data_IF_668406406932
#
_entry.id   IF_668406406932
#
_cell.length_a   1.000
_cell.length_b   1.000
_cell.length_c   1.000
_cell.angle_alpha   90.00
_cell.angle_beta   90.00
_cell.angle_gamma   90.00
#
_symmetry.space_group_name_H-M   'P 1'
#
loop_
_entity.id
_entity.type
_entity.pdbx_description
1 polymer ?
#
# COMPACT_ATOMS: atom_id res chain seq x y z
N UNK A 1 -4.89 12.42 14.52
CA UNK A 1 -4.55 10.37 14.43
C UNK A 1 -4.25 10.34 13.04
N UNK A 2 -3.17 9.54 13.17
CA UNK A 2 -2.56 8.78 11.43
C UNK A 2 -3.13 7.17 11.67
N UNK A 3 -3.92 6.75 10.52
CA UNK A 3 -4.52 5.46 11.00
C UNK A 3 -3.41 4.75 9.73
N UNK A 4 -2.84 3.34 10.28
CA UNK A 4 -2.30 2.63 9.29
C UNK A 4 -2.70 1.21 9.39
N UNK A 5 -3.20 0.87 8.27
CA UNK A 5 -3.21 -0.13 7.99
C UNK A 5 -2.57 -0.82 6.98
N UNK A 6 -2.15 -2.42 7.69
CA UNK A 6 -1.05 -3.66 6.78
C UNK A 6 -1.99 -4.52 6.55
N UNK A 7 -1.77 -4.53 5.04
CA UNK A 7 -2.07 -5.97 3.94
C UNK A 7 -1.26 -6.70 3.95
N UNK A 8 -1.75 -7.91 3.80
CA UNK A 8 -0.61 -8.79 3.58
C UNK A 8 -1.00 -9.39 1.94
N UNK A 9 -0.15 -9.52 1.31
CA UNK A 9 -0.59 -9.75 -0.93
C UNK A 9 0.29 -10.83 -0.88
N UNK A 10 -0.64 -11.62 -1.59
CA UNK A 10 0.36 -12.62 -2.71
C UNK A 10 1.47 -12.15 -3.40
N UNK A 11 0.90 -11.06 -4.49
CA UNK A 11 1.55 -10.40 -5.70
C UNK A 11 1.82 -9.04 -5.46
N UNK A 12 2.86 -8.32 -4.60
CA UNK A 12 3.09 -7.23 -4.47
C UNK A 12 3.11 -6.38 -5.68
N UNK A 13 3.21 -6.30 -6.88
CA UNK A 13 3.64 -5.28 -8.10
C UNK A 13 2.30 -5.44 -8.26
N UNK A 14 1.19 -6.66 -8.47
CA UNK A 14 -0.34 -6.58 -9.30
C UNK A 14 -0.81 -5.92 -8.15
N UNK A 15 -0.81 -5.84 -6.69
CA UNK A 15 -1.44 -5.22 -6.05
C UNK A 15 -1.07 -3.94 -5.69
N UNK A 16 0.16 -3.44 -6.32
CA UNK A 16 0.60 -1.58 -6.35
C UNK A 16 -0.46 -1.01 -7.09
N UNK A 17 -0.07 -1.77 -8.40
CA UNK A 17 -0.28 -1.54 -9.54
C UNK A 17 -2.03 -1.22 -9.22
N UNK A 18 -2.82 -2.11 -8.77
CA UNK A 18 -4.31 -2.02 -8.39
C UNK A 18 -4.56 -0.94 -7.75
N UNK A 19 -3.79 -0.68 -6.33
CA UNK A 19 -3.79 0.12 -5.43
C UNK A 19 -3.78 1.54 -5.35
N UNK A 20 -2.53 1.75 -6.76
CA UNK A 20 -2.45 3.00 -6.87
C UNK A 20 -3.67 3.68 -8.01
N UNK A 21 -4.18 2.56 -8.99
CA UNK A 21 -4.65 2.91 -9.53
C UNK A 21 -6.36 2.98 -9.17
N UNK A 22 -6.55 2.04 -7.68
CA UNK A 22 -7.98 2.57 -7.06
C UNK A 22 -7.79 3.85 -6.28
N UNK A 23 -6.50 4.31 -5.40
CA UNK A 23 -6.23 4.94 -5.03
C UNK A 23 -5.94 6.66 -5.69
N UNK A 24 -6.01 6.44 -7.04
CA UNK A 24 -5.13 7.56 -7.09
C UNK A 24 -3.90 8.29 -7.10
N UNK A 25 -3.23 7.69 -6.11
CA UNK A 25 -2.36 7.97 -5.77
C UNK A 25 -1.18 7.37 -6.09
N UNK A 26 0.43 7.30 -6.54
CA UNK A 26 1.40 6.71 -6.38
C UNK A 26 2.24 6.18 -5.28
N UNK A 27 2.63 4.82 -5.02
CA UNK A 27 3.30 4.53 -3.76
C UNK A 27 4.10 5.29 -3.35
N UNK A 28 4.41 5.97 -2.13
CA UNK A 28 5.49 6.88 -1.83
C UNK A 28 7.16 6.26 -1.56
N UNK A 29 6.84 4.94 -1.31
CA UNK A 29 8.04 4.11 -1.01
C UNK A 29 7.63 2.16 -1.79
N UNK A 30 8.74 1.89 -2.38
CA UNK A 30 8.00 0.38 -2.81
C UNK A 30 9.61 0.19 -2.78
N UNK A 31 9.78 -1.35 -2.36
CA UNK A 31 10.65 -2.63 -1.71
C UNK A 31 10.14 -3.76 -2.53
N UNK A 32 11.24 -4.64 -3.02
CA UNK A 32 11.07 -5.99 -3.36
C UNK A 32 10.08 -7.01 -2.37
N UNK A 33 9.76 -6.55 -1.21
CA UNK A 33 8.91 -7.22 -0.18
C UNK A 33 8.09 -6.19 0.54
N UNK A 34 7.89 -4.91 -0.14
CA UNK A 34 6.60 -4.04 0.63
C UNK A 34 6.19 -2.54 -0.24
N UNK A 35 5.34 -2.36 -0.03
CA UNK A 35 5.05 -0.94 -0.43
C UNK A 35 3.91 -0.19 0.03
N UNK A 36 4.87 1.29 0.39
CA UNK A 36 3.66 2.07 1.08
C UNK A 36 2.69 3.55 0.33
N UNK A 37 1.58 3.76 0.65
CA UNK A 37 1.01 4.76 -0.05
C UNK A 37 0.99 5.60 1.32
N UNK A 38 0.81 6.72 0.99
CA UNK A 38 0.32 8.06 2.13
C UNK A 38 -0.81 8.79 0.95
N UNK A 39 -1.87 9.06 2.07
CA UNK A 39 -2.54 9.61 1.40
C UNK A 39 -2.85 10.75 2.62
N UNK A 40 -3.50 12.20 1.77
CA UNK A 40 -3.40 13.58 2.46
C UNK A 40 -4.28 13.57 2.98
N UNK A 41 -4.86 12.68 2.97
CA UNK A 41 -6.81 13.40 4.30
C UNK A 41 -6.69 11.78 5.05
N UNK A 42 -6.87 12.40 6.22
CA UNK A 42 -6.94 10.99 7.45
C UNK A 42 -8.14 10.27 7.09
N UNK A 43 -9.20 11.10 6.08
CA UNK A 43 -10.17 9.90 5.81
C UNK A 43 -9.68 8.48 4.80
N UNK A 44 -8.76 8.58 4.63
CA UNK A 44 -7.77 7.39 3.76
C UNK A 44 -6.93 6.86 4.41
N UNK A 45 -7.14 5.71 4.71
CA UNK A 45 -6.42 4.67 5.92
C UNK A 45 -5.44 4.18 4.57
N UNK A 46 -4.05 4.67 5.73
CA UNK A 46 -2.47 4.52 4.90
C UNK A 46 -2.14 2.82 4.52
N UNK A 47 -2.53 2.70 3.91
CA UNK A 47 -2.19 1.07 3.17
C UNK A 47 -0.65 0.58 2.99
N UNK A 48 -0.11 0.08 3.78
CA UNK A 48 1.29 -1.16 3.92
C UNK A 48 1.38 -2.41 3.43
N UNK A 49 1.15 -2.71 2.39
CA UNK A 49 1.62 -3.66 1.50
C UNK A 49 2.32 -4.77 1.61
N UNK A 50 2.26 -5.66 2.14
CA UNK A 50 3.66 -6.25 2.92
C UNK A 50 3.66 -8.10 2.41
N UNK A 51 4.79 -8.35 1.54
CA UNK A 51 4.44 -9.64 0.80
C UNK A 51 4.65 -10.85 1.65
N UNK A 52 3.77 -11.74 1.64
CA UNK A 52 3.72 -13.53 2.32
C UNK A 52 4.99 -13.60 2.62
N UNK A 53 5.69 -13.79 4.15
CA UNK A 53 6.97 -14.61 3.67
C UNK A 53 6.39 -16.23 3.60
N UNK A 54 7.29 -17.08 2.72
CA UNK A 54 7.04 -18.42 2.39
C UNK A 54 8.03 -19.19 3.38
#
# INVERSE_FOLDING_TARGET
>A
MKSHLSLYVSDLLTSTDFYTRFLGVAPVKTKPDYAKFELADPAQEQVNAVCCPQ
#
